data_IF_558391511686
#
_entry.id   IF_558391511686
#
_cell.length_a   1.000
_cell.length_b   1.000
_cell.length_c   1.000
_cell.angle_alpha   90.00
_cell.angle_beta   90.00
_cell.angle_gamma   90.00
#
_symmetry.space_group_name_H-M   'P 1'
#
loop_
_entity.id
_entity.type
_entity.pdbx_description
1 polymer ?
#
# COMPACT_ATOMS: atom_id res chain seq x y z
N UNK A 1 -5.97 -51.16 25.56
CA UNK A 1 -4.56 -50.24 25.35
C UNK A 1 -4.86 -49.62 24.20
N UNK A 2 -5.08 -50.47 23.17
CA UNK A 2 -5.11 -50.52 21.80
C UNK A 2 -6.81 -49.16 21.04
N UNK A 3 -8.10 -49.46 21.93
CA UNK A 3 -9.13 -48.49 21.78
C UNK A 3 -8.75 -47.13 22.23
N UNK A 4 -8.17 -47.19 23.25
CA UNK A 4 -7.70 -45.71 23.63
C UNK A 4 -7.01 -44.78 22.78
N UNK A 5 -5.87 -45.53 22.59
CA UNK A 5 -4.82 -44.99 21.52
C UNK A 5 -6.27 -44.90 20.58
N UNK A 6 -6.51 -45.42 19.73
CA UNK A 6 -7.61 -45.06 18.38
C UNK A 6 -8.29 -43.99 18.56
N UNK A 7 -9.16 -43.64 20.19
CA UNK A 7 -9.84 -42.50 20.17
C UNK A 7 -8.83 -41.39 20.38
N UNK A 8 -8.22 -41.71 21.30
CA UNK A 8 -7.05 -40.22 21.15
C UNK A 8 -6.52 -39.84 19.67
N UNK A 9 -6.38 -40.42 19.00
CA UNK A 9 -5.62 -40.07 17.75
C UNK A 9 -6.78 -39.24 16.69
N UNK A 10 -8.76 -40.06 16.80
CA UNK A 10 -9.65 -39.41 16.54
C UNK A 10 -10.18 -37.94 17.19
N UNK A 11 -9.76 -37.87 18.43
CA UNK A 11 -10.03 -36.85 19.39
C UNK A 11 -9.26 -35.79 18.43
N UNK A 12 -7.43 -35.92 18.60
CA UNK A 12 -6.66 -35.22 17.79
C UNK A 12 -6.92 -34.76 16.48
N UNK A 13 -7.51 -35.49 15.80
CA UNK A 13 -7.75 -34.92 14.22
C UNK A 13 -8.62 -34.48 14.28
N UNK A 14 -9.62 -34.42 14.93
CA UNK A 14 -10.92 -33.65 15.31
C UNK A 14 -10.89 -32.03 15.78
N UNK A 15 -9.62 -31.88 16.33
CA UNK A 15 -9.17 -30.21 16.94
C UNK A 15 -8.42 -29.88 16.32
N UNK A 16 -7.76 -30.36 14.67
CA UNK A 16 -7.39 -29.74 13.69
C UNK A 16 -8.61 -28.68 12.42
N UNK A 17 -9.85 -29.29 12.64
CA UNK A 17 -10.64 -28.90 11.47
C UNK A 17 -11.57 -27.73 12.01
N UNK A 18 -11.80 -27.54 13.38
CA UNK A 18 -12.23 -26.27 14.28
C UNK A 18 -11.08 -24.69 13.83
N UNK A 19 -9.58 -24.97 13.77
CA UNK A 19 -8.94 -24.31 13.49
C UNK A 19 -8.33 -22.81 12.84
N UNK A 20 -9.18 -23.09 11.96
CA UNK A 20 -9.46 -22.02 10.96
C UNK A 20 -10.64 -21.52 10.74
N UNK A 21 -11.28 -20.55 11.74
CA UNK A 21 -12.66 -20.13 11.17
C UNK A 21 -11.77 -19.34 10.41
N UNK A 22 -12.00 -18.71 9.47
CA UNK A 22 -11.98 -17.60 8.08
C UNK A 22 -12.93 -16.59 9.05
N UNK A 23 -12.41 -15.92 9.72
CA UNK A 23 -13.63 -14.68 9.37
C UNK A 23 -13.41 -13.74 8.93
N UNK A 24 -14.98 -13.67 8.22
CA UNK A 24 -15.43 -12.71 7.09
C UNK A 24 -15.45 -11.36 7.62
N UNK A 25 -14.17 -10.97 7.72
CA UNK A 25 -13.30 -9.22 8.18
C UNK A 25 -13.83 -8.93 7.13
N UNK A 26 -14.37 -7.52 6.77
CA UNK A 26 -14.25 -6.74 5.64
C UNK A 26 -12.99 -6.54 5.21
N UNK A 27 -12.44 -6.64 4.32
CA UNK A 27 -11.18 -6.29 3.66
C UNK A 27 -10.60 -5.41 4.17
N UNK A 28 -9.38 -5.26 4.20
CA UNK A 28 -8.85 -4.09 4.83
C UNK A 28 -8.73 -2.98 3.74
N UNK A 29 -8.93 -1.69 4.42
CA UNK A 29 -9.00 -0.54 3.33
C UNK A 29 -7.91 0.69 4.13
N UNK A 30 -7.09 1.30 2.78
CA UNK A 30 -6.17 1.77 3.23
C UNK A 30 -6.89 3.45 2.37
N UNK A 31 -6.56 4.71 3.11
CA UNK A 31 -6.65 6.13 2.83
C UNK A 31 -5.30 6.24 2.57
N UNK A 32 -5.00 7.11 1.84
CA UNK A 32 -3.55 7.84 2.15
C UNK A 32 -3.74 9.05 1.21
N UNK A 33 -3.20 10.46 1.93
CA UNK A 33 -3.48 11.83 1.24
C UNK A 33 -2.10 12.31 1.09
N UNK A 34 -1.53 12.77 0.13
CA UNK A 34 -0.17 13.41 -0.05
C UNK A 34 -0.67 15.01 -0.41
N UNK A 35 -0.44 16.36 -0.03
CA UNK A 35 -0.68 17.64 -0.46
C UNK A 35 0.43 18.56 -0.30
N UNK A 36 0.80 19.41 -1.01
CA UNK A 36 1.05 20.81 -0.50
C UNK A 36 0.29 22.06 -0.50
N UNK A 37 1.37 22.28 0.56
CA UNK A 37 0.05 23.76 1.37
C UNK A 37 0.92 25.11 0.09
N UNK A 38 -0.07 25.67 -0.92
CA UNK A 38 0.41 26.39 -1.75
C UNK A 38 0.89 27.71 -1.08
N UNK A 39 0.04 28.24 -0.33
CA UNK A 39 0.86 29.57 0.86
C UNK A 39 2.06 29.27 1.46
N UNK A 40 2.62 28.32 1.75
CA UNK A 40 3.60 28.21 2.67
C UNK A 40 4.93 27.46 2.45
N UNK A 41 4.25 26.34 1.01
CA UNK A 41 5.32 25.69 0.86
C UNK A 41 5.42 24.30 0.96
N UNK A 42 4.82 24.07 2.16
CA UNK A 42 4.69 22.75 3.08
C UNK A 42 4.32 21.81 2.78
N UNK A 43 4.84 20.46 2.55
CA UNK A 43 4.97 18.90 1.87
C UNK A 43 4.28 18.01 3.26
N UNK A 44 3.07 17.13 2.99
CA UNK A 44 2.90 16.98 3.96
C UNK A 44 1.71 15.78 3.32
N UNK A 45 1.99 14.57 4.23
CA UNK A 45 1.22 13.34 3.87
C UNK A 45 0.92 12.27 5.01
N UNK A 46 -0.33 11.66 4.69
CA UNK A 46 -1.05 11.28 5.72
C UNK A 46 -1.47 9.58 5.58
N UNK A 47 -1.73 8.59 5.95
CA UNK A 47 -2.11 7.42 5.88
C UNK A 47 -3.04 7.19 6.99
N UNK A 48 -4.26 6.18 6.24
CA UNK A 48 -4.59 5.16 7.54
C UNK A 48 -5.05 3.97 7.29
N UNK A 49 -5.13 3.12 8.18
CA UNK A 49 -5.10 1.59 7.14
C UNK A 49 -5.18 0.71 9.02
N UNK A 50 -5.91 -0.48 8.65
CA UNK A 50 -5.99 -1.73 9.49
C UNK A 50 -4.68 -2.12 9.49
N UNK A 51 -3.88 -2.02 8.92
CA UNK A 51 -2.51 -2.45 8.78
C UNK A 51 -1.31 -2.01 9.55
N UNK A 52 -0.56 -2.81 10.04
CA UNK A 52 0.57 -2.58 11.39
C UNK A 52 1.65 -1.54 10.84
N UNK A 53 2.04 -0.75 11.58
CA UNK A 53 2.63 0.25 11.54
C UNK A 53 2.85 1.10 9.85
N UNK A 54 1.71 0.87 9.25
CA UNK A 54 1.14 1.36 8.16
C UNK A 54 2.60 3.07 7.33
N UNK A 55 2.88 3.73 8.05
CA UNK A 55 3.20 4.89 7.92
C UNK A 55 4.86 4.72 7.71
N UNK A 56 5.36 3.76 8.09
CA UNK A 56 6.57 3.28 7.35
C UNK A 56 6.65 2.93 5.96
N UNK A 57 5.44 2.14 5.61
CA UNK A 57 5.47 1.69 3.84
C UNK A 57 5.18 2.17 3.26
N UNK A 58 3.78 3.03 3.48
CA UNK A 58 3.35 4.23 2.45
C UNK A 58 3.48 5.17 2.31
N UNK A 59 3.80 6.23 3.38
CA UNK A 59 4.56 7.60 3.23
C UNK A 59 5.88 7.71 3.31
N UNK A 60 6.21 8.82 2.10
CA UNK A 60 7.10 9.15 1.69
C UNK A 60 7.54 10.47 1.53
N UNK A 61 8.50 11.13 2.36
CA UNK A 61 8.39 12.74 1.83
C UNK A 61 9.64 13.63 2.15
N UNK A 62 9.90 14.08 1.49
CA UNK A 62 11.25 14.56 1.43
C UNK A 62 11.08 16.37 0.98
N UNK A 63 11.59 16.85 1.79
CA UNK A 63 11.47 18.64 2.16
C UNK A 63 12.51 19.33 1.07
N UNK A 64 11.70 19.88 -0.06
CA UNK A 64 12.06 20.33 -1.38
C UNK A 64 11.69 19.83 -2.43
N UNK A 65 11.52 18.53 -2.34
CA UNK A 65 11.31 17.55 -3.57
C UNK A 65 9.87 17.51 -3.97
N UNK A 66 8.89 16.61 -2.76
CA UNK A 66 7.40 16.13 -2.88
C UNK A 66 6.91 14.89 -1.90
N UNK A 67 5.89 14.28 -2.37
CA UNK A 67 5.93 13.04 -1.22
C UNK A 67 4.90 12.35 -2.24
N UNK A 68 5.10 10.80 -1.79
CA UNK A 68 4.69 9.65 -2.39
C UNK A 68 3.93 8.89 -1.51
N UNK A 69 2.98 8.42 -1.76
CA UNK A 69 2.05 7.42 -1.48
C UNK A 69 1.97 6.08 -2.32
N UNK A 70 2.95 4.80 -1.40
CA UNK A 70 2.14 3.35 -2.26
C UNK A 70 1.98 2.66 -1.03
N UNK A 71 0.56 2.44 -1.82
CA UNK A 71 -0.08 1.07 -1.35
C UNK A 71 -1.13 0.03 -1.91
N UNK A 72 -1.66 -0.87 -0.99
CA UNK A 72 -2.30 -1.80 -2.33
C UNK A 72 -1.01 -2.75 -2.45
N UNK A 73 -1.35 -4.03 -1.84
CA UNK A 73 0.17 -4.44 -1.95
C UNK A 73 1.47 -4.01 -2.04
N UNK A 74 1.67 -3.19 -1.45
CA UNK A 74 2.64 -2.17 -1.50
C UNK A 74 4.16 -2.33 -2.21
N UNK A 75 4.43 -2.00 -2.94
CA UNK A 75 5.95 -1.87 -3.62
C UNK A 75 6.86 -0.66 -2.41
N UNK A 76 7.52 -0.95 -2.04
CA UNK A 76 8.19 -0.56 -0.88
C UNK A 76 9.11 0.99 -1.51
N UNK A 77 9.60 -0.12 -2.97
CA UNK A 77 10.81 0.68 -3.37
C UNK A 77 10.15 1.76 -3.66
N UNK A 78 8.99 1.57 -4.22
CA UNK A 78 8.43 3.38 -4.90
C UNK A 78 8.31 4.50 -3.98
N UNK A 79 8.98 4.55 -3.09
CA UNK A 79 8.54 5.46 -2.00
C UNK A 79 9.91 6.61 -2.35
N UNK A 80 11.15 5.68 -2.10
CA UNK A 80 12.48 6.28 -2.92
C UNK A 80 12.94 6.62 -4.04
N UNK A 81 12.26 5.91 -4.42
CA UNK A 81 12.70 5.64 -6.47
C UNK A 81 11.57 6.61 -6.69
N UNK A 82 10.51 7.00 -6.29
CA UNK A 82 9.39 7.95 -6.96
C UNK A 82 10.09 9.63 -6.40
N UNK A 83 10.44 9.46 -5.28
CA UNK A 83 11.00 11.16 -4.81
C UNK A 83 12.61 11.03 -5.25
N UNK A 84 13.11 10.16 -5.68
CA UNK A 84 14.28 10.30 -6.79
C UNK A 84 14.10 10.93 -8.43
N UNK A 85 13.32 10.06 -8.75
CA UNK A 85 12.61 11.02 -9.68
C UNK A 85 12.10 12.34 -9.99
N UNK A 86 11.39 12.86 -9.14
CA UNK A 86 11.06 14.56 -8.53
C UNK A 86 12.68 15.08 -8.84
N UNK A 87 13.57 14.35 -8.07
CA UNK A 87 14.80 14.79 -8.08
C UNK A 87 14.96 15.44 -9.19
N UNK A 88 15.55 14.39 -10.42
CA UNK A 88 15.67 14.52 -11.70
C UNK A 88 14.86 15.56 -12.56
N UNK A 89 14.11 16.01 -11.85
CA UNK A 89 12.92 17.24 -13.10
C UNK A 89 11.93 16.12 -13.39
N UNK A 90 11.53 15.18 -12.86
CA UNK A 90 10.56 14.26 -13.59
C UNK A 90 9.20 15.11 -12.82
N UNK A 91 8.03 14.91 -14.33
CA UNK A 91 6.57 14.95 -13.71
C UNK A 91 6.27 14.33 -12.77
N UNK A 92 5.39 14.07 -11.77
CA UNK A 92 4.79 13.05 -11.05
C UNK A 92 4.13 12.00 -11.98
N UNK A 93 3.71 12.44 -12.83
CA UNK A 93 3.10 11.91 -14.22
C UNK A 93 4.28 10.60 -14.59
N UNK A 94 5.24 11.54 -15.09
CA UNK A 94 6.22 10.64 -15.49
C UNK A 94 7.14 9.58 -14.67
N UNK A 95 6.78 9.81 -12.97
CA UNK A 95 7.52 9.19 -12.27
C UNK A 95 6.54 7.90 -11.61
N UNK A 96 5.14 7.98 -12.03
CA UNK A 96 4.45 6.78 -11.97
C UNK A 96 4.27 6.26 -12.99
N UNK A 97 4.30 6.49 -14.18
CA UNK A 97 4.67 5.91 -15.67
C UNK A 97 6.01 5.06 -15.11
N UNK A 98 7.16 5.60 -14.77
CA UNK A 98 8.18 4.81 -14.87
C UNK A 98 8.51 3.93 -13.73
N UNK A 99 7.82 3.93 -12.74
CA UNK A 99 7.73 3.26 -11.33
C UNK A 99 7.03 1.74 -12.04
N UNK A 100 6.02 2.02 -13.20
CA UNK A 100 5.11 1.23 -13.44
C UNK A 100 5.60 -0.02 -14.21
N UNK A 101 6.34 0.95 -15.52
CA UNK A 101 7.31 0.44 -16.45
C UNK A 101 7.19 -1.17 -16.31
N UNK A 102 8.00 -1.22 -15.31
CA UNK A 102 8.73 -2.10 -15.02
C UNK A 102 7.56 -3.13 -13.89
N UNK A 103 7.12 -3.07 -12.95
CA UNK A 103 6.22 -3.80 -12.54
C UNK A 103 5.30 -4.44 -12.60
N UNK A 104 5.51 -5.96 -12.80
CA UNK A 104 4.60 -7.50 -12.92
C UNK A 104 3.37 -6.63 -12.13
N UNK A 105 3.37 -6.62 -11.05
CA UNK A 105 2.32 -6.22 -10.32
C UNK A 105 1.94 -5.04 -10.13
N UNK A 106 1.62 -4.15 -10.91
CA UNK A 106 1.09 -3.07 -11.59
C UNK A 106 -0.33 -3.02 -11.82
N UNK A 107 -0.76 -3.92 -11.37
CA UNK A 107 -2.71 -3.71 -11.35
C UNK A 107 -2.92 -3.84 -10.21
N UNK A 108 -2.56 -4.52 -9.15
CA UNK A 108 -2.79 -4.92 -7.76
C UNK A 108 -1.59 -3.56 -7.12
N UNK A 109 -1.30 -2.83 -7.98
CA UNK A 109 -0.79 -1.57 -7.00
C UNK A 109 -1.92 -0.05 -6.74
N UNK A 110 -1.67 0.69 -5.78
CA UNK A 110 -1.97 2.20 -5.92
C UNK A 110 -0.81 3.25 -5.07
N UNK A 111 -0.25 3.98 -6.30
CA UNK A 111 1.00 4.98 -6.04
C UNK A 111 0.00 6.33 -6.19
N UNK A 112 0.55 7.61 -5.42
CA UNK A 112 0.59 8.81 -5.88
C UNK A 112 1.50 9.47 -5.38
N UNK A 113 1.59 10.54 -6.45
CA UNK A 113 2.98 11.48 -6.38
C UNK A 113 2.76 12.90 -6.38
N UNK A 114 3.10 13.60 -5.40
CA UNK A 114 3.17 14.81 -5.57
C UNK A 114 4.28 16.07 -5.82
N UNK A 115 4.27 16.74 -6.62
CA UNK A 115 5.86 17.74 -6.40
C UNK A 115 5.82 18.86 -5.59
N UNK A 116 6.58 19.41 -5.46
CA UNK A 116 6.84 21.23 -4.86
C UNK A 116 6.18 21.76 -5.05
N UNK A 117 5.01 22.20 -6.42
CA UNK A 117 4.94 22.87 -7.52
C UNK A 117 3.12 22.47 -6.35
N UNK A 118 2.90 21.23 -6.63
CA UNK A 118 1.36 20.73 -6.39
C UNK A 118 1.26 20.29 -7.22
N UNK A 119 1.95 19.68 -8.43
CA UNK A 119 1.61 18.89 -9.41
C UNK A 119 1.46 17.55 -8.69
N UNK A 120 0.69 16.40 -9.18
CA UNK A 120 0.19 15.44 -8.82
C UNK A 120 -0.02 14.28 -9.93
N UNK A 121 0.21 13.34 -9.77
CA UNK A 121 -0.75 11.72 -10.90
C UNK A 121 -0.62 11.01 -9.35
N UNK A 122 -1.53 9.86 -9.80
CA UNK A 122 -2.24 8.47 -9.15
C UNK A 122 -2.39 7.81 -10.09
N UNK A 123 -2.36 6.19 -9.64
CA UNK A 123 -2.56 4.66 -10.49
C UNK A 123 -3.28 4.22 -9.42
N UNK A 124 -4.36 3.63 -10.55
CA UNK A 124 -5.02 2.38 -9.09
C UNK A 124 -4.89 1.75 -10.39
N UNK A 125 -4.59 0.09 -10.25
CA UNK A 125 -4.93 -1.43 -10.30
C UNK A 125 -6.00 -1.13 -10.69
N UNK A 126 -6.14 -2.18 -11.64
CA UNK A 126 -7.68 -3.18 -11.65
C UNK A 126 -7.86 -3.92 -10.65
N UNK A 127 -6.93 -4.28 -10.27
CA UNK A 127 -6.97 -6.10 -9.77
C UNK A 127 -7.05 -5.50 -8.02
N UNK A 128 -6.85 -3.84 -7.93
CA UNK A 128 -6.71 -3.91 -6.21
C UNK A 128 -8.27 -4.18 -5.40
N UNK A 129 -8.32 -4.38 -4.18
CA UNK A 129 -9.35 -4.22 -3.59
C UNK A 129 -10.49 -3.48 -3.72
N UNK A 130 -11.48 -4.44 -4.00
CA UNK A 130 -12.87 -3.25 -4.47
C UNK A 130 -12.75 -2.18 -3.36
N UNK A 131 -13.90 -0.97 -3.78
CA UNK A 131 -13.43 0.54 -3.11
C UNK A 131 -12.48 0.52 -3.22
N UNK A 132 -11.41 1.01 -4.58
CA UNK A 132 -9.74 1.59 -4.37
C UNK A 132 -10.21 2.71 -5.72
N UNK A 133 -9.78 3.81 -5.11
CA UNK A 133 -9.55 4.88 -6.48
C UNK A 133 -8.68 5.90 -5.94
N UNK A 134 -9.01 6.89 -6.95
CA UNK A 134 -7.99 8.36 -6.33
C UNK A 134 -8.53 9.37 -6.73
N UNK A 135 -8.72 10.73 -6.33
CA UNK A 135 -8.75 11.59 -6.85
C UNK A 135 -8.05 12.84 -7.41
#
# INVERSE_FOLDING_TARGET
MRPIILFLLILGLSQSVLSQTFYKVPFAHTYSIVAVDSATGEIGAAVQSHWFSVGSVVIWAEAGVGAVATQSLVNVSFGTRGLNLLKEGKTPREAVDRLLSDDEGREVRQLAIIDTRGNSAAHTGKNCIPAAGHI
#
